data_IF_701063604774
#
_entry.id   IF_701063604774
#
_cell.length_a   1.000
_cell.length_b   1.000
_cell.length_c   1.000
_cell.angle_alpha   90.00
_cell.angle_beta   90.00
_cell.angle_gamma   90.00
#
_symmetry.space_group_name_H-M   'P 1'
#
loop_
_entity.id
_entity.type
_entity.pdbx_description
1 polymer ?
#
# COMPACT_ATOMS: atom_id res chain seq x y z
N UNK A 1 14.74 -11.09 5.42
CA UNK A 1 14.33 -10.69 3.91
C UNK A 1 13.63 -9.43 3.68
N UNK A 2 13.92 -8.68 2.55
CA UNK A 2 12.90 -7.76 2.71
C UNK A 2 12.28 -7.84 1.17
N UNK A 3 10.87 -6.73 1.07
CA UNK A 3 10.46 -6.80 -0.06
C UNK A 3 11.22 -6.28 -1.18
N UNK A 4 10.90 -6.44 -2.73
CA UNK A 4 11.59 -5.42 -3.56
C UNK A 4 12.92 -5.88 -3.42
N UNK A 5 13.60 -6.29 -2.34
CA UNK A 5 14.91 -7.05 -2.87
C UNK A 5 15.27 -8.08 -3.51
N UNK A 6 16.22 -8.03 -4.52
CA UNK A 6 16.40 -9.48 -5.35
C UNK A 6 17.11 -10.33 -4.02
N UNK A 7 16.77 -11.81 -4.48
CA UNK A 7 17.75 -12.96 -3.74
C UNK A 7 17.77 -14.01 -4.51
N UNK A 8 18.98 -14.48 -4.69
CA UNK A 8 19.02 -15.61 -5.44
C UNK A 8 18.74 -17.21 -4.25
N UNK A 9 17.67 -17.68 -5.01
CA UNK A 9 17.63 -18.93 -4.71
C UNK A 9 19.03 -20.41 -5.19
N UNK A 10 18.57 -21.24 -3.93
CA UNK A 10 19.67 -22.78 -4.50
C UNK A 10 19.53 -22.82 -5.80
N UNK A 11 18.31 -22.99 -6.65
CA UNK A 11 18.45 -23.20 -7.90
C UNK A 11 19.20 -22.33 -9.02
N UNK A 12 19.56 -21.04 -8.08
CA UNK A 12 20.17 -20.50 -8.78
C UNK A 12 19.69 -19.05 -9.97
N UNK A 13 18.40 -19.42 -9.94
CA UNK A 13 17.64 -18.31 -10.07
C UNK A 13 17.55 -17.13 -9.61
N UNK A 14 17.39 -15.34 -9.82
CA UNK A 14 17.34 -14.44 -9.35
C UNK A 14 15.75 -14.13 -8.87
N UNK A 15 15.29 -14.03 -8.08
CA UNK A 15 13.87 -13.81 -7.55
C UNK A 15 13.49 -12.33 -7.00
N UNK A 16 12.19 -11.42 -6.46
CA UNK A 16 11.81 -10.54 -6.28
C UNK A 16 10.56 -10.58 -5.32
N UNK A 17 11.03 -11.28 -4.32
CA UNK A 17 10.13 -11.32 -2.85
C UNK A 17 8.93 -9.87 -3.28
N UNK A 18 7.45 -10.13 -2.94
CA UNK A 18 6.65 -9.02 -3.34
C UNK A 18 5.48 -8.95 -2.00
N UNK A 19 5.60 -10.59 -1.86
CA UNK A 19 4.58 -10.68 -0.57
C UNK A 19 4.73 -12.16 0.24
N UNK A 20 4.99 -12.07 1.52
CA UNK A 20 5.62 -12.95 2.70
C UNK A 20 3.97 -13.39 3.16
N UNK A 21 3.92 -14.48 3.45
CA UNK A 21 2.49 -15.65 3.87
C UNK A 21 3.04 -16.71 4.05
N UNK A 22 2.38 -16.96 5.33
CA UNK A 22 2.61 -18.65 6.06
C UNK A 22 1.47 -19.70 5.15
N UNK A 23 2.10 -20.63 4.99
CA UNK A 23 1.04 -21.91 4.49
C UNK A 23 1.88 -23.13 4.81
N UNK A 24 0.78 -23.04 5.58
CA UNK A 24 0.94 -24.72 6.74
C UNK A 24 1.97 -24.14 7.86
N UNK A 25 3.49 -24.73 8.31
CA UNK A 25 3.94 -24.33 9.33
C UNK A 25 5.58 -23.56 8.45
N UNK A 26 5.42 -23.22 7.15
CA UNK A 26 6.46 -22.62 6.19
C UNK A 26 5.93 -21.35 5.96
N UNK A 27 7.53 -20.67 6.30
CA UNK A 27 7.02 -19.03 5.37
C UNK A 27 7.11 -19.13 3.73
N UNK A 28 6.55 -18.80 3.26
CA UNK A 28 6.39 -18.40 1.46
C UNK A 28 6.17 -17.21 1.19
N UNK A 29 7.21 -16.64 0.09
CA UNK A 29 6.84 -15.98 -0.46
C UNK A 29 6.22 -15.66 -2.01
N UNK A 30 5.47 -15.19 -2.46
CA UNK A 30 5.18 -14.37 -3.31
C UNK A 30 6.31 -13.95 -4.32
N UNK A 31 6.58 -14.42 -5.29
CA UNK A 31 7.96 -13.33 -5.92
C UNK A 31 7.41 -13.13 -7.49
N UNK A 32 8.44 -12.49 -8.13
CA UNK A 32 8.44 -12.11 -9.33
C UNK A 32 9.83 -12.56 -9.61
N UNK A 33 9.88 -13.39 -10.76
CA UNK A 33 11.28 -14.03 -11.41
C UNK A 33 12.47 -12.92 -12.64
N UNK A 34 13.19 -12.36 -12.42
CA UNK A 34 13.81 -11.99 -13.13
C UNK A 34 14.36 -12.56 -14.08
N UNK A 35 14.16 -11.69 -15.47
CA UNK A 35 14.74 -11.47 -16.47
C UNK A 35 15.87 -10.13 -16.92
N UNK A 36 16.91 -10.74 -16.59
CA UNK A 36 18.00 -10.05 -16.29
C UNK A 36 18.66 -9.35 -18.07
N UNK A 37 18.43 -8.12 -18.15
CA UNK A 37 18.89 -7.75 -19.45
C UNK A 37 20.13 -6.91 -19.59
N UNK A 38 21.42 -6.39 -20.22
CA UNK A 38 22.14 -5.98 -20.26
C UNK A 38 22.17 -4.67 -21.24
N UNK A 39 22.03 -3.83 -20.97
CA UNK A 39 21.49 -2.47 -21.88
C UNK A 39 22.83 -2.20 -22.27
N UNK A 40 23.48 -2.46 -23.30
CA UNK A 40 24.35 -1.94 -24.20
C UNK A 40 24.80 -0.71 -24.45
N UNK A 41 23.87 0.28 -23.69
CA UNK A 41 23.71 1.82 -24.50
C UNK A 41 23.41 2.31 -23.56
N UNK A 42 24.25 3.40 -22.65
CA UNK A 42 24.44 4.46 -22.42
C UNK A 42 25.68 4.69 -21.51
N UNK A 43 26.58 5.89 -21.68
CA UNK A 43 27.60 6.37 -20.71
C UNK A 43 27.60 6.95 -19.76
N UNK A 44 26.63 5.82 -18.29
CA UNK A 44 26.42 5.67 -17.22
C UNK A 44 26.87 4.72 -16.49
N UNK A 45 26.49 4.56 -15.19
CA UNK A 45 26.98 2.96 -14.77
C UNK A 45 25.89 2.04 -14.63
N UNK A 46 26.60 0.92 -14.90
CA UNK A 46 25.22 -0.25 -15.42
C UNK A 46 24.20 -0.25 -15.11
N UNK A 47 22.76 -0.07 -15.50
CA UNK A 47 21.71 -0.43 -15.10
C UNK A 47 20.86 -1.67 -15.58
N UNK A 48 20.62 -2.13 -14.69
CA UNK A 48 19.82 -3.69 -14.96
C UNK A 48 18.27 -3.29 -15.39
N UNK A 49 17.52 -3.85 -16.53
CA UNK A 49 16.02 -3.52 -17.11
C UNK A 49 15.70 -4.93 -16.64
N UNK A 50 14.59 -4.87 -15.92
CA UNK A 50 13.63 -5.61 -15.49
C UNK A 50 12.38 -6.09 -16.27
N UNK A 51 11.82 -7.38 -16.66
CA UNK A 51 10.43 -7.90 -17.42
C UNK A 51 10.19 -8.73 -16.21
N UNK A 52 8.79 -8.68 -15.34
CA UNK A 52 8.31 -9.54 -14.43
C UNK A 52 7.03 -9.87 -15.02
N UNK A 53 7.28 -11.40 -14.31
CA UNK A 53 6.25 -12.04 -14.50
C UNK A 53 5.77 -13.18 -12.68
N UNK A 54 4.72 -12.70 -12.87
CA UNK A 54 4.17 -13.66 -11.40
C UNK A 54 4.04 -15.25 -11.70
N UNK A 55 5.19 -15.45 -10.50
CA UNK A 55 5.25 -16.79 -9.86
C UNK A 55 5.22 -16.92 -8.62
N UNK A 56 4.53 -18.35 -8.18
CA UNK A 56 4.52 -18.68 -7.12
C UNK A 56 5.71 -19.61 -6.69
N UNK A 57 6.95 -19.36 -5.75
CA UNK A 57 7.86 -20.15 -5.72
C UNK A 57 8.07 -20.70 -4.19
N UNK A 58 8.51 -21.58 -3.52
CA UNK A 58 8.94 -22.01 -2.55
C UNK A 58 10.77 -21.69 -1.75
N UNK A 59 10.83 -21.70 -0.82
CA UNK A 59 11.96 -20.43 -0.36
C UNK A 59 13.18 -22.18 0.37
N UNK A 60 13.93 -21.99 -0.43
CA UNK A 60 15.01 -23.32 0.13
C UNK A 60 16.18 -22.11 0.28
N UNK A 61 16.56 -21.58 1.17
CA UNK A 61 17.62 -20.48 1.50
C UNK A 61 18.99 -20.55 1.07
N UNK A 62 19.39 -19.14 0.95
CA UNK A 62 20.09 -18.29 0.09
C UNK A 62 21.30 -18.09 0.53
N UNK A 63 22.30 -17.78 -0.46
CA UNK A 63 23.39 -17.45 -0.55
C UNK A 63 23.98 -15.94 -0.51
N UNK A 64 24.17 -15.14 0.30
CA UNK A 64 24.35 -14.10 0.40
C UNK A 64 25.48 -13.35 -1.18
N UNK A 65 24.56 -12.76 -1.79
CA UNK A 65 24.90 -12.00 -2.70
C UNK A 65 25.46 -10.63 -2.04
N UNK A 66 27.04 -10.16 -2.09
CA UNK A 66 27.59 -9.14 -2.27
C UNK A 66 27.18 -8.29 -3.39
N UNK A 67 26.30 -7.43 -3.30
CA UNK A 67 25.75 -6.51 -4.68
C UNK A 67 26.42 -5.05 -4.05
N UNK A 68 27.43 -4.81 -4.69
CA UNK A 68 27.87 -3.58 -5.61
C UNK A 68 26.79 -2.45 -5.58
N UNK A 69 26.87 -1.23 -5.33
CA UNK A 69 25.55 0.06 -5.61
C UNK A 69 24.77 -0.46 -7.42
N UNK A 70 23.81 -1.77 -6.91
CA UNK A 70 22.95 -2.02 -7.79
C UNK A 70 21.62 -1.26 -7.96
N UNK A 71 21.03 -0.85 -8.91
CA UNK A 71 19.65 0.01 -9.20
C UNK A 71 18.96 -1.03 -10.33
N UNK A 72 17.82 -1.12 -10.03
CA UNK A 72 16.65 -2.33 -10.43
C UNK A 72 15.99 -1.25 -10.93
N UNK A 73 15.88 -1.55 -12.70
CA UNK A 73 14.40 -1.00 -12.85
C UNK A 73 13.14 -1.71 -13.08
N UNK A 74 11.99 -2.07 -12.28
CA UNK A 74 11.03 -2.40 -12.27
C UNK A 74 10.20 -2.01 -13.28
N UNK A 75 9.83 -3.25 -14.42
CA UNK A 75 8.63 -2.94 -15.54
C UNK A 75 7.51 -2.99 -14.21
N UNK A 76 6.27 -1.58 -14.43
CA UNK A 76 5.76 -1.25 -14.22
C UNK A 76 4.85 -0.91 -15.31
N UNK A 77 3.55 -1.87 -15.99
CA UNK A 77 2.57 -1.00 -17.15
C UNK A 77 2.03 -0.10 -16.60
N UNK A 78 1.73 0.80 -16.61
CA UNK A 78 0.81 1.84 -16.86
C UNK A 78 0.17 2.64 -18.20
N UNK A 79 -1.01 2.94 -18.58
CA UNK A 79 -1.42 3.07 -19.47
C UNK A 79 -0.93 4.77 -20.20
N UNK A 80 0.00 4.81 -20.24
CA UNK A 80 0.73 5.70 -21.20
C UNK A 80 2.35 6.04 -21.77
N UNK A 81 2.71 4.48 -21.33
CA UNK A 81 4.26 4.04 -21.68
C UNK A 81 4.67 3.39 -20.71
N UNK A 82 5.88 3.02 -20.83
CA UNK A 82 6.64 1.66 -19.59
C UNK A 82 7.35 2.64 -18.77
N UNK A 83 6.59 2.17 -17.77
CA UNK A 83 7.22 3.28 -16.23
C UNK A 83 7.99 1.96 -15.69
N UNK A 84 8.97 2.91 -14.75
CA UNK A 84 10.28 2.05 -14.37
C UNK A 84 10.34 2.72 -12.79
N UNK A 85 10.12 1.43 -11.76
CA UNK A 85 10.26 1.87 -10.43
C UNK A 85 11.95 1.24 -10.39
N UNK A 86 12.27 2.54 -9.68
CA UNK A 86 13.87 2.30 -9.55
C UNK A 86 13.86 1.89 -7.88
N UNK A 87 14.82 0.32 -8.66
CA UNK A 87 14.72 0.32 -6.96
C UNK A 87 16.50 0.04 -6.73
N UNK A 88 16.62 0.61 -5.14
CA UNK A 88 18.16 0.73 -4.62
C UNK A 88 18.47 0.35 -4.22
N UNK A 89 19.52 -0.42 -4.35
CA UNK A 89 20.17 -1.42 -3.46
C UNK A 89 21.47 -1.26 -3.01
N UNK A 90 21.18 -1.89 -1.35
CA UNK A 90 20.90 -2.23 -0.86
C UNK A 90 19.65 -1.76 -0.15
N UNK A 91 18.66 -2.90 -0.32
CA UNK A 91 17.02 -1.82 0.28
C UNK A 91 17.18 -1.16 1.42
N UNK A 92 16.69 0.24 1.04
CA UNK A 92 17.17 1.17 2.28
C UNK A 92 17.27 0.81 4.02
N UNK A 93 15.70 0.50 3.96
CA UNK A 93 15.08 -0.70 5.25
C UNK A 93 16.22 -1.53 5.59
N UNK A 94 16.74 -2.48 4.95
CA UNK A 94 18.16 -3.13 5.27
C UNK A 94 19.05 -2.21 6.02
N UNK A 95 19.69 -1.06 5.71
CA UNK A 95 20.15 -0.48 6.08
C UNK A 95 20.05 0.45 7.72
N UNK A 96 18.55 0.74 7.45
CA UNK A 96 17.85 1.38 8.29
C UNK A 96 17.97 0.66 9.59
N UNK A 97 17.65 -1.04 9.39
CA UNK A 97 17.13 -2.11 10.31
C UNK A 97 18.07 -2.53 10.98
N UNK A 98 19.69 -2.08 10.39
CA UNK A 98 20.73 -2.44 11.29
C UNK A 98 21.01 -4.42 11.10
N UNK A 99 20.11 -4.87 10.84
CA UNK A 99 20.12 -6.82 11.40
C UNK A 99 19.23 -7.02 11.91
N UNK A 100 18.19 -5.87 12.10
CA UNK A 100 17.42 -6.24 13.17
C UNK A 100 16.12 -6.43 11.98
N UNK A 101 15.13 -7.56 12.52
CA UNK A 101 13.57 -7.61 12.25
C UNK A 101 13.06 -6.43 12.26
N UNK A 102 12.46 -6.08 11.04
CA UNK A 102 11.23 -4.79 10.92
C UNK A 102 9.80 -5.52 10.34
N UNK A 103 8.97 -5.24 11.22
CA UNK A 103 7.54 -5.77 11.50
C UNK A 103 6.65 -4.70 10.92
N UNK A 104 6.23 -4.86 9.65
CA UNK A 104 4.68 -3.92 9.31
C UNK A 104 3.43 -4.05 9.97
N UNK A 105 2.85 -2.87 10.62
CA UNK A 105 1.80 -2.61 11.49
C UNK A 105 1.05 -2.28 10.35
N UNK A 106 0.20 -2.54 9.49
CA UNK A 106 -0.87 -1.70 8.81
C UNK A 106 -2.37 -1.34 9.92
N UNK A 107 -1.97 0.26 9.61
CA UNK A 107 -3.41 0.57 10.36
C UNK A 107 -4.21 1.18 9.14
N UNK A 108 -5.62 0.84 9.66
CA UNK A 108 -6.67 1.79 9.07
C UNK A 108 -6.96 2.68 10.01
N UNK A 109 -7.15 3.65 9.12
CA UNK A 109 -7.56 5.26 10.18
C UNK A 109 -9.06 5.35 10.24
N UNK A 110 -9.88 5.86 10.55
CA UNK A 110 -11.27 6.48 10.11
C UNK A 110 -11.60 7.96 11.55
N UNK A 111 -12.43 8.49 10.39
CA UNK A 111 -12.86 9.78 10.95
C UNK A 111 -14.15 9.81 11.09
N UNK A 112 -14.98 10.17 12.22
CA UNK A 112 -15.98 10.28 12.42
C UNK A 112 -16.80 11.23 13.50
N UNK A 113 -17.88 11.94 13.79
CA UNK A 113 -18.52 12.31 14.18
C UNK A 113 -18.98 11.98 15.29
N UNK A 114 -18.56 12.59 16.73
CA UNK A 114 -19.61 12.28 17.45
C UNK A 114 -20.53 13.35 18.04
N UNK A 115 -21.56 13.01 17.89
CA UNK A 115 -22.52 14.05 19.01
C UNK A 115 -22.73 13.48 20.22
N UNK A 116 -22.58 14.28 21.02
CA UNK A 116 -22.94 14.32 22.50
C UNK A 116 -24.07 13.65 22.75
N UNK A 117 -24.48 12.58 23.29
CA UNK A 117 -25.55 12.16 23.48
C UNK A 117 -26.95 12.87 24.73
N UNK A 118 -26.12 14.43 24.97
CA UNK A 118 -27.28 14.91 25.90
C UNK A 118 -28.19 16.17 24.80
N UNK A 119 -28.74 16.04 24.50
CA UNK A 119 -29.58 17.48 23.76
C UNK A 119 -28.39 18.67 23.10
N UNK A 120 -28.54 18.56 21.93
CA UNK A 120 -28.71 20.04 20.94
C UNK A 120 -27.27 19.83 20.03
N UNK A 121 -27.41 19.24 19.17
CA UNK A 121 -27.13 20.05 17.64
C UNK A 121 -25.63 20.80 17.90
N UNK A 122 -25.19 20.82 18.49
CA UNK A 122 -23.86 22.02 18.40
C UNK A 122 -22.77 21.70 19.29
N UNK A 123 -22.29 20.64 19.93
CA UNK A 123 -21.51 20.40 20.74
C UNK A 123 -20.87 19.15 19.63
N UNK A 124 -20.39 19.04 18.25
CA UNK A 124 -19.57 18.14 17.43
C UNK A 124 -18.37 17.78 17.60
N UNK A 125 -18.22 17.04 18.02
CA UNK A 125 -16.93 16.04 18.35
C UNK A 125 -16.22 15.37 16.93
N UNK A 126 -14.91 15.47 16.69
CA UNK A 126 -14.52 15.09 15.01
C UNK A 126 -13.48 14.57 16.20
N UNK A 127 -13.39 13.11 15.83
CA UNK A 127 -12.40 11.69 16.27
C UNK A 127 -11.92 11.30 15.32
N UNK A 128 -10.85 10.98 14.97
CA UNK A 128 -9.88 9.93 14.56
C UNK A 128 -9.51 8.57 15.34
N UNK A 129 -9.74 7.62 14.55
CA UNK A 129 -9.28 6.43 14.87
C UNK A 129 -8.85 5.54 13.95
N UNK A 130 -8.08 4.36 14.85
CA UNK A 130 -7.34 3.50 14.21
C UNK A 130 -7.59 2.33 14.29
N UNK A 131 -7.56 1.17 13.51
CA UNK A 131 -7.71 -0.08 13.79
C UNK A 131 -6.28 -0.62 12.86
N UNK A 132 -6.21 -2.47 13.34
CA UNK A 132 -4.98 -3.14 12.80
C UNK A 132 -5.80 -3.34 11.63
N UNK A 133 -5.27 -3.34 10.15
CA UNK A 133 -5.58 -4.18 9.32
C UNK A 133 -4.77 -5.22 8.75
N UNK A 134 -5.89 -5.94 8.05
CA UNK A 134 -5.73 -7.26 7.87
C UNK A 134 -6.58 -8.25 9.03
N UNK A 135 -7.68 -7.63 9.92
CA UNK A 135 -8.10 -8.41 10.58
C UNK A 135 -9.28 -8.79 10.24
N UNK A 136 -9.92 -9.78 10.56
CA UNK A 136 -11.24 -10.46 9.95
C UNK A 136 -12.45 -9.31 10.05
N UNK A 137 -13.66 -9.50 9.37
CA UNK A 137 -14.87 -8.54 9.18
C UNK A 137 -15.12 -8.30 10.58
N UNK A 138 -15.18 -9.65 11.41
CA UNK A 138 -15.99 -10.21 12.58
C UNK A 138 -15.21 -9.57 13.83
N UNK A 139 -14.00 -9.02 13.50
CA UNK A 139 -12.62 -9.21 14.74
C UNK A 139 -12.63 -7.39 14.48
N UNK A 140 -12.68 -7.19 13.53
CA UNK A 140 -12.04 -5.66 12.56
C UNK A 140 -13.16 -4.76 13.36
N UNK A 141 -14.33 -4.88 13.74
CA UNK A 141 -15.88 -4.48 14.03
C UNK A 141 -15.72 -4.04 15.61
N UNK A 142 -15.62 -5.24 16.45
CA UNK A 142 -15.05 -5.29 17.80
C UNK A 142 -14.65 -3.69 18.31
N UNK A 143 -15.12 -3.27 19.11
CA UNK A 143 -14.68 -1.76 20.41
C UNK A 143 -13.22 -1.78 20.77
N UNK A 144 -13.17 -2.95 21.11
CA UNK A 144 -11.30 -3.88 21.55
C UNK A 144 -10.34 -2.94 20.83
N UNK A 145 -10.49 -3.86 19.33
CA UNK A 145 -9.92 -3.29 18.26
C UNK A 145 -10.03 -1.98 17.76
N UNK A 146 -10.72 -0.92 18.08
CA UNK A 146 -10.90 0.62 18.16
C UNK A 146 -10.11 1.53 19.02
N UNK A 147 -9.11 2.05 18.34
CA UNK A 147 -8.61 2.86 18.85
C UNK A 147 -8.68 4.62 18.52
N UNK A 148 -8.75 4.91 20.01
CA UNK A 148 -8.79 7.07 19.31
C UNK A 148 -7.34 7.39 19.43
N UNK A 149 -7.24 8.12 17.98
CA UNK A 149 -5.97 8.85 17.84
C UNK A 149 -6.13 10.59 18.62
N UNK A 150 -7.70 10.69 17.77
CA UNK A 150 -7.34 12.29 18.28
C UNK A 150 -8.71 12.68 18.14
N UNK A 151 -9.42 13.88 19.26
CA UNK A 151 -10.74 14.33 19.45
C UNK A 151 -10.65 15.28 19.33
N UNK A 152 -11.14 16.39 18.47
CA UNK A 152 -11.28 18.10 18.73
C UNK A 152 -12.64 18.11 18.10
N UNK A 153 -13.05 19.44 18.81
CA UNK A 153 -14.33 20.47 18.34
C UNK A 153 -13.62 21.79 17.65
N UNK A 154 -12.66 21.89 17.59
CA UNK A 154 -12.60 22.88 17.10
C UNK A 154 -11.42 22.91 15.07
N UNK A 155 -10.88 21.46 15.35
CA UNK A 155 -10.31 21.28 14.55
C UNK A 155 -10.99 20.26 13.32
N UNK A 156 -11.22 20.50 12.12
CA UNK A 156 -11.60 19.75 11.01
C UNK A 156 -10.49 18.31 10.81
N UNK A 157 -11.10 17.69 9.47
CA UNK A 157 -10.88 16.62 9.25
C UNK A 157 -9.07 16.36 8.66
N UNK A 158 -8.56 17.08 7.82
CA UNK A 158 -7.78 17.61 7.62
C UNK A 158 -6.32 18.09 8.79
N UNK A 159 -6.57 18.89 9.26
CA UNK A 159 -5.67 19.57 10.52
C UNK A 159 -5.37 18.68 11.45
N UNK A 160 -6.53 17.58 11.49
CA UNK A 160 -6.29 16.53 12.36
C UNK A 160 -5.28 15.48 12.00
N UNK A 161 -5.41 14.93 10.68
CA UNK A 161 -4.73 14.67 9.63
C UNK A 161 -3.15 14.61 9.59
N UNK A 162 -3.21 16.29 9.59
CA UNK A 162 -1.90 16.64 9.52
C UNK A 162 -0.85 16.28 10.44
N UNK A 163 -1.80 16.80 11.90
CA UNK A 163 -0.80 16.28 13.12
C UNK A 163 -0.76 15.18 13.33
N UNK A 164 -1.71 13.86 12.95
CA UNK A 164 -1.30 12.31 13.02
C UNK A 164 -0.15 12.01 11.94
N UNK A 165 -0.03 12.69 11.05
CA UNK A 165 0.80 12.09 9.94
C UNK A 165 1.71 13.05 10.44
N UNK A 166 2.68 14.16 11.05
CA UNK A 166 3.52 14.78 11.47
C UNK A 166 4.20 13.29 12.82
N UNK A 167 3.41 13.25 13.61
CA UNK A 167 3.10 12.24 15.21
C UNK A 167 3.96 10.77 14.32
N UNK A 168 2.84 9.95 13.03
CA UNK A 168 3.62 8.82 12.41
C UNK A 168 4.96 8.75 11.77
N UNK A 169 5.44 9.98 11.24
CA UNK A 169 7.05 10.10 11.05
C UNK A 169 8.12 10.55 11.59
N UNK A 170 7.21 10.46 13.34
CA UNK A 170 8.18 10.48 14.10
C UNK A 170 8.44 9.20 14.66
N UNK A 171 7.42 8.58 14.68
CA UNK A 171 7.20 7.11 15.14
C UNK A 171 7.26 6.04 13.73
N UNK A 172 7.91 6.19 12.54
CA UNK A 172 8.44 5.07 11.59
C UNK A 172 8.86 4.10 12.09
N UNK A 173 9.60 4.17 13.00
CA UNK A 173 11.07 3.23 13.40
C UNK A 173 11.03 2.95 14.74
N UNK A 174 10.54 1.79 15.12
CA UNK A 174 10.86 1.62 16.82
C UNK A 174 10.51 0.11 17.87
N UNK A 175 11.75 0.53 18.69
CA UNK A 175 11.88 -1.15 19.07
C UNK A 175 10.72 -1.21 19.69
N UNK A 176 10.61 -2.55 19.51
CA UNK A 176 9.03 -2.92 20.27
C UNK A 176 10.01 -4.69 20.55
N UNK A 177 8.87 -5.70 21.35
CA UNK A 177 9.35 -6.71 21.87
C UNK A 177 8.48 -7.62 21.27
N UNK A 178 8.61 -8.66 20.36
CA UNK A 178 8.16 -9.53 19.82
C UNK A 178 7.97 -10.61 20.81
N UNK A 179 6.82 -11.18 21.49
CA UNK A 179 6.38 -12.48 22.14
C UNK A 179 6.61 -13.44 21.24
N UNK A 180 6.26 -13.53 20.64
CA UNK A 180 6.30 -14.63 19.50
C UNK A 180 7.87 -14.96 18.58
N UNK A 181 8.56 -13.62 18.36
CA UNK A 181 9.96 -14.25 18.43
C UNK A 181 10.51 -14.07 19.73
N UNK A 182 10.31 -13.86 20.97
CA UNK A 182 11.20 -13.43 22.13
C UNK A 182 12.11 -12.84 21.79
N UNK A 183 12.23 -11.82 21.21
CA UNK A 183 13.05 -10.85 20.62
C UNK A 183 12.41 -9.68 20.70
N UNK A 184 13.79 -8.62 20.94
CA UNK A 184 13.67 -7.03 20.30
C UNK A 184 13.06 -6.88 18.86
N UNK A 185 12.22 -6.47 18.30
CA UNK A 185 12.24 -6.04 16.97
C UNK A 185 12.42 -4.67 16.90
N UNK A 186 12.10 -4.16 15.45
CA UNK A 186 11.93 -2.91 14.64
C UNK A 186 10.30 -3.03 14.14
N UNK A 187 9.46 -2.34 14.62
CA UNK A 187 8.31 -2.27 14.51
C UNK A 187 8.11 -0.63 13.43
N UNK A 188 7.17 -1.06 12.15
CA UNK A 188 6.46 0.15 11.66
C UNK A 188 5.11 0.56 11.48
N UNK A 189 4.94 1.29 12.28
CA UNK A 189 3.23 1.57 11.77
C UNK A 189 3.28 2.23 9.88
N UNK A 190 2.35 1.50 9.30
CA UNK A 190 1.77 1.74 8.01
C UNK A 190 0.79 2.28 7.70
N UNK A 191 0.01 3.81 7.28
CA UNK A 191 -0.80 3.95 6.87
C UNK A 191 -1.37 3.18 6.20
N UNK A 192 -2.36 2.15 6.00
CA UNK A 192 -2.76 1.57 4.88
C UNK A 192 -4.03 1.78 3.83
N UNK A 193 -5.14 2.63 4.61
CA UNK A 193 -6.10 3.16 4.40
C UNK A 193 -6.75 3.80 5.45
N UNK A 194 -7.36 5.28 4.74
CA UNK A 194 -8.50 5.99 5.64
C UNK A 194 -9.73 6.05 4.98
N UNK A 195 -10.72 5.31 6.00
CA UNK A 195 -12.03 4.88 5.72
C UNK A 195 -12.45 6.37 6.24
N UNK A 196 -13.91 6.87 5.11
CA UNK A 196 -15.15 7.64 5.62
C UNK A 196 -16.12 7.21 4.91
N UNK A 197 -17.32 8.01 5.55
CA UNK A 197 -18.62 7.93 4.51
C UNK A 197 -18.37 8.78 3.44
N UNK A 198 -19.05 8.71 2.18
CA UNK A 198 -18.57 9.45 1.37
C UNK A 198 -18.57 11.45 1.37
N UNK A 199 -19.15 11.93 2.16
CA UNK A 199 -19.00 13.15 2.59
C UNK A 199 -17.31 13.39 3.26
N UNK A 200 -16.86 12.45 4.11
CA UNK A 200 -15.90 12.65 4.83
C UNK A 200 -14.47 12.48 3.55
N UNK A 201 -15.05 11.01 3.01
CA UNK A 201 -14.05 10.50 1.92
C UNK A 201 -13.72 11.99 0.80
N UNK A 202 -14.52 12.71 0.80
CA UNK A 202 -14.75 13.60 -0.30
C UNK A 202 -13.64 15.05 0.44
N UNK A 203 -13.80 14.93 1.20
CA UNK A 203 -13.26 16.50 1.94
C UNK A 203 -11.58 15.83 2.03
N UNK A 204 -11.38 14.28 2.81
CA UNK A 204 -10.16 13.63 2.67
C UNK A 204 -9.25 13.78 1.37
N UNK A 205 -9.93 13.71 0.07
CA UNK A 205 -9.50 13.25 -1.25
C UNK A 205 -9.65 14.53 -1.53
N UNK A 206 -9.97 15.86 -1.25
CA UNK A 206 -10.36 17.02 -1.88
C UNK A 206 -11.25 17.38 -3.09
N UNK A 207 -12.22 16.44 -2.97
CA UNK A 207 -13.09 16.09 -4.21
C UNK A 207 -14.42 16.66 -4.01
N UNK A 208 -14.52 17.73 -4.04
CA UNK A 208 -15.55 18.67 -4.20
C UNK A 208 -17.07 18.20 -4.54
N UNK A 209 -18.07 17.53 -3.98
CA UNK A 209 -19.26 16.92 -4.41
C UNK A 209 -18.75 15.42 -5.25
N UNK A 210 -18.66 14.54 -4.45
CA UNK A 210 -18.57 13.27 -5.08
C UNK A 210 -19.85 12.69 -6.07
N UNK A 211 -21.14 13.34 -5.49
CA UNK A 211 -21.99 12.47 -6.39
C UNK A 211 -22.14 13.46 -7.64
N UNK A 212 -21.77 14.39 -7.77
CA UNK A 212 -21.44 15.04 -9.04
C UNK A 212 -20.28 14.81 -10.25
N UNK A 213 -19.63 13.70 -9.19
CA UNK A 213 -18.06 13.52 -10.21
C UNK A 213 -18.34 12.55 -11.23
N UNK A 214 -18.05 13.28 -12.89
CA UNK A 214 -17.65 12.58 -13.89
C UNK A 214 -17.06 11.50 -13.91
N UNK A 215 -15.93 11.58 -12.69
CA UNK A 215 -14.51 10.13 -12.55
C UNK A 215 -14.90 9.95 -11.27
N UNK A 216 -15.45 9.08 -11.27
CA UNK A 216 -15.49 7.95 -9.98
C UNK A 216 -14.57 8.48 -8.67
N UNK A 217 -13.14 7.80 -9.26
CA UNK A 217 -12.29 7.70 -9.33
C UNK A 217 -10.87 8.41 -9.17
N UNK A 218 -9.96 8.92 -8.35
CA UNK A 218 -8.94 9.64 -8.60
C UNK A 218 -7.67 8.90 -9.03
N UNK A 219 -8.13 7.77 -8.95
CA UNK A 219 -7.04 6.31 -8.92
C UNK A 219 -6.99 5.87 -10.48
N UNK A 220 -8.52 5.50 -10.87
CA UNK A 220 -8.49 5.38 -11.93
C UNK A 220 -8.75 6.53 -13.11
N UNK A 221 -8.44 5.91 -14.39
CA UNK A 221 -8.43 7.19 -15.60
C UNK A 221 -10.12 6.86 -15.92
N UNK A 222 -11.37 6.12 -15.21
CA UNK A 222 -12.15 5.45 -15.44
C UNK A 222 -13.27 7.33 -15.45
N UNK A 223 -13.98 7.40 -16.43
CA UNK A 223 -14.20 8.84 -16.50
C UNK A 223 -15.68 8.74 -17.85
N UNK A 224 -16.47 9.66 -17.07
CA UNK A 224 -18.03 9.63 -18.30
C UNK A 224 -18.43 11.27 -19.00
N UNK A 225 -18.60 11.14 -19.76
CA UNK A 225 -19.41 12.49 -20.51
C UNK A 225 -20.35 13.43 -19.95
N UNK A 226 -21.18 12.54 -18.71
CA UNK A 226 -22.58 12.59 -18.30
C UNK A 226 -22.65 11.84 -17.46
N UNK A 227 -23.61 12.19 -16.36
CA UNK A 227 -23.91 11.38 -15.30
C UNK A 227 -24.99 10.28 -15.27
N UNK A 228 -25.70 10.19 -17.06
CA UNK A 228 -26.40 9.10 -17.49
C UNK A 228 -25.65 7.71 -18.24
N UNK A 229 -24.61 8.50 -18.32
CA UNK A 229 -23.24 7.24 -18.92
C UNK A 229 -22.92 6.28 -17.67
N UNK A 230 -22.87 6.68 -16.33
CA UNK A 230 -22.59 5.97 -15.06
C UNK A 230 -23.35 4.88 -15.50
N UNK A 231 -24.35 4.99 -15.90
CA UNK A 231 -25.93 3.62 -15.86
C UNK A 231 -25.83 2.55 -16.73
N UNK A 232 -25.24 3.34 -18.18
CA UNK A 232 -24.61 2.24 -18.89
C UNK A 232 -23.96 0.68 -18.83
N UNK A 233 -24.56 -0.17 -19.49
CA UNK A 233 -23.63 -1.48 -19.42
C UNK A 233 -22.06 -1.75 -19.49
N UNK A 234 -21.84 -0.57 -20.59
CA UNK A 234 -20.36 -0.54 -21.16
C UNK A 234 -19.42 0.01 -19.50
N UNK A 235 -19.77 0.78 -19.25
CA UNK A 235 -19.55 1.81 -18.27
C UNK A 235 -19.04 0.97 -16.75
N UNK A 236 -20.61 0.07 -16.60
CA UNK A 236 -20.39 -0.62 -15.74
C UNK A 236 -19.03 -2.14 -15.68
N UNK A 237 -19.25 -2.52 -17.22
CA UNK A 237 -17.95 -3.36 -17.66
C UNK A 237 -16.97 -2.47 -17.59
N UNK A 238 -16.58 -1.41 -17.91
CA UNK A 238 -15.74 -0.88 -17.79
C UNK A 238 -15.11 -0.61 -16.43
N UNK A 239 -15.79 -0.29 -15.34
CA UNK A 239 -15.88 -0.18 -13.75
C UNK A 239 -15.36 -1.54 -13.39
N UNK A 240 -15.87 -2.41 -13.97
CA UNK A 240 -15.49 -4.00 -13.73
C UNK A 240 -13.75 -4.41 -14.10
N UNK A 241 -13.43 -3.52 -15.27
CA UNK A 241 -12.22 -4.05 -16.15
C UNK A 241 -12.57 -4.92 -17.24
N UNK A 242 -13.44 -5.13 -17.48
CA UNK A 242 -14.24 -5.94 -18.30
C UNK A 242 -14.72 -5.64 -19.51
N UNK A 243 -13.99 -6.27 -20.98
CA UNK A 243 -14.43 -5.54 -22.23
C UNK A 243 -16.10 -6.05 -22.36
N UNK A 244 -16.81 -5.28 -23.68
CA UNK A 244 -17.83 -5.98 -23.77
C UNK A 244 -18.02 -7.50 -24.24
N UNK A 245 -17.27 -8.11 -24.20
CA UNK A 245 -17.23 -9.37 -23.93
C UNK A 245 -17.47 -10.20 -22.58
N UNK A 246 -17.10 -9.61 -21.55
CA UNK A 246 -16.92 -9.92 -20.45
C UNK A 246 -15.09 -10.19 -19.94
N UNK A 247 -14.38 -10.23 -20.24
CA UNK A 247 -12.93 -10.72 -20.66
C UNK A 247 -12.48 -9.54 -19.72
N UNK A 248 -11.79 -10.11 -18.61
CA UNK A 248 -10.75 -9.11 -18.17
C UNK A 248 -9.68 -8.61 -18.92
N UNK A 249 -9.97 -7.02 -19.02
CA UNK A 249 -9.03 -6.10 -19.31
C UNK A 249 -8.17 -5.83 -18.07
N UNK A 250 -6.64 -5.78 -18.06
CA UNK A 250 -5.65 -5.73 -17.44
C UNK A 250 -6.05 -4.27 -17.27
N UNK A 251 -6.48 -3.68 -16.07
CA UNK A 251 -6.97 -2.90 -14.66
C UNK A 251 -5.87 -2.04 -14.64
N UNK A 252 -5.68 -0.83 -15.37
CA UNK A 252 -4.77 -0.09 -15.26
C UNK A 252 -4.72 0.95 -13.49
N UNK A 253 -4.21 0.56 -12.36
CA UNK A 253 -4.30 1.24 -11.55
C UNK A 253 -2.88 2.21 -11.38
N UNK A 254 -3.02 4.21 -11.74
CA UNK A 254 -2.13 4.56 -11.57
C UNK A 254 -2.25 4.63 -9.67
N UNK A 255 -0.78 3.93 -9.33
CA UNK A 255 -0.59 4.38 -8.18
C UNK A 255 -0.29 6.15 -7.97
N UNK A 256 -0.98 6.50 -7.36
CA UNK A 256 -0.31 7.72 -6.88
C UNK A 256 0.06 7.61 -5.47
N UNK A 257 1.86 7.45 -5.96
CA UNK A 257 2.76 7.40 -4.92
C UNK A 257 2.99 9.23 -4.66
N UNK A 258 2.70 9.46 -3.00
CA UNK A 258 2.94 10.19 -2.67
C UNK A 258 3.93 9.91 -1.74
#
# INVERSE_FOLDING_TARGET
FYLYEPVQLLSGDIVVPIHFYMWGEGLHAKCLVMEVRENTTTLGPPFWMLSMFNQQKQDERDKETHTRDLYLQMHVEHCRGLDYMEVHLPNPWRSQADGWVIHHIPITTFYDDISGNKGKRWNKHLCYYFNLAGLSSNVFNLDCNIHTLAASNVAGALELAEKITDQLKYFILWLAYDASLRAENLMMVVPFSSLGDSPIQAELANAPCPGLSLNPCQICPLSTPDKKSCRTQEYVLEFMGLNSNGTRVSLSFSCVTY
#
